data_IF_131725614854
#
_entry.id   IF_131725614854
#
_cell.length_a   1.000
_cell.length_b   1.000
_cell.length_c   1.000
_cell.angle_alpha   90.00
_cell.angle_beta   90.00
_cell.angle_gamma   90.00
#
_symmetry.space_group_name_H-M   'P 1'
#
loop_
_entity.id
_entity.type
_entity.pdbx_description
1 polymer ?
#
# COMPACT_ATOMS: atom_id res chain seq x y z
N UNK A 1 -22.28 3.05 -30.84
CA UNK A 1 -20.99 2.62 -30.17
C UNK A 1 -21.19 3.88 -29.03
N UNK A 2 -21.15 3.53 -27.63
CA UNK A 2 -22.03 4.07 -26.35
C UNK A 2 -20.25 4.51 -25.72
N UNK A 3 -20.19 5.94 -25.58
CA UNK A 3 -18.87 6.34 -25.47
C UNK A 3 -18.89 5.87 -23.45
N UNK A 4 -17.52 4.71 -23.23
CA UNK A 4 -17.03 4.60 -22.24
C UNK A 4 -16.85 6.18 -21.21
N UNK A 5 -17.52 5.94 -19.88
CA UNK A 5 -17.44 7.37 -19.50
C UNK A 5 -16.15 7.53 -18.84
N UNK A 6 -15.56 8.43 -19.24
CA UNK A 6 -14.34 9.00 -18.45
C UNK A 6 -14.37 9.05 -16.63
N UNK A 7 -13.79 7.94 -16.40
CA UNK A 7 -13.62 8.44 -14.48
C UNK A 7 -12.62 9.37 -14.26
N UNK A 8 -13.53 10.69 -13.97
CA UNK A 8 -12.58 11.67 -13.56
C UNK A 8 -12.01 11.62 -12.34
N UNK A 9 -11.01 11.99 -12.29
CA UNK A 9 -10.28 12.01 -11.03
C UNK A 9 -10.69 12.49 -9.82
N UNK A 10 -11.36 13.91 -10.03
CA UNK A 10 -12.65 14.09 -8.92
C UNK A 10 -13.61 13.43 -8.15
N UNK A 11 -13.79 12.07 -9.06
CA UNK A 11 -14.83 11.43 -8.64
C UNK A 11 -14.41 10.22 -7.78
N UNK A 12 -13.14 9.76 -7.94
CA UNK A 12 -12.45 8.88 -6.90
C UNK A 12 -11.83 9.48 -5.46
N UNK A 13 -11.89 11.09 -5.45
CA UNK A 13 -11.62 11.69 -4.33
C UNK A 13 -13.04 11.96 -3.97
N UNK A 14 -13.80 11.04 -2.87
CA UNK A 14 -13.20 10.73 -2.02
C UNK A 14 -13.88 9.74 -1.32
N UNK A 15 -13.63 7.95 -1.20
CA UNK A 15 -13.90 7.63 -0.53
C UNK A 15 -14.01 7.50 0.82
N UNK A 16 -13.32 8.31 1.30
CA UNK A 16 -12.96 8.48 3.05
C UNK A 16 -13.07 9.60 3.40
N UNK A 17 -13.86 10.08 4.73
CA UNK A 17 -14.17 11.60 4.67
C UNK A 17 -12.68 12.21 5.07
N UNK A 18 -12.87 13.40 4.88
CA UNK A 18 -11.56 14.32 5.44
C UNK A 18 -10.83 13.96 6.68
N UNK A 19 -11.84 13.59 7.75
CA UNK A 19 -11.19 13.58 8.98
C UNK A 19 -10.40 12.16 8.77
N UNK A 20 -10.80 11.33 8.22
CA UNK A 20 -10.72 9.64 8.21
C UNK A 20 -9.24 9.91 7.45
N UNK A 21 -8.92 10.77 6.40
CA UNK A 21 -7.54 10.85 5.67
C UNK A 21 -6.69 11.96 6.29
N UNK A 22 -6.84 12.84 7.28
CA UNK A 22 -6.03 13.55 8.14
C UNK A 22 -5.58 12.53 9.43
N UNK A 23 -6.37 11.97 9.48
CA UNK A 23 -6.08 10.33 11.20
C UNK A 23 -5.16 9.57 10.65
N UNK A 24 -5.94 9.08 8.94
CA UNK A 24 -4.75 7.96 8.07
C UNK A 24 -3.14 8.77 8.18
N UNK A 25 -3.10 9.94 7.78
CA UNK A 25 -1.99 10.31 7.31
C UNK A 25 -0.98 10.77 8.60
N UNK A 26 -1.64 10.99 9.92
CA UNK A 26 -1.13 10.92 11.24
C UNK A 26 -0.67 9.69 11.05
N UNK A 27 -1.42 8.64 11.92
CA UNK A 27 -0.97 7.68 11.87
C UNK A 27 0.33 6.89 11.06
N UNK A 28 0.27 6.86 9.79
CA UNK A 28 1.35 6.87 8.56
C UNK A 28 2.26 7.64 8.67
N UNK A 29 2.24 8.81 9.67
CA UNK A 29 3.61 9.60 9.68
C UNK A 29 4.04 9.12 11.36
N UNK A 30 3.41 8.85 12.30
CA UNK A 30 3.69 8.14 13.83
C UNK A 30 4.97 6.83 13.21
N UNK A 31 4.38 5.90 11.98
CA UNK A 31 4.74 4.82 11.62
C UNK A 31 5.57 4.75 10.66
N UNK A 32 6.16 5.92 10.43
CA UNK A 32 7.17 6.50 9.05
C UNK A 32 8.17 5.10 8.90
N UNK A 33 9.05 5.02 10.27
CA UNK A 33 10.07 3.80 10.04
C UNK A 33 9.87 2.81 9.31
N UNK A 34 8.35 2.13 10.17
CA UNK A 34 7.64 0.85 9.71
C UNK A 34 7.33 0.60 8.12
N UNK A 35 6.72 1.89 8.34
CA UNK A 35 6.55 2.02 6.47
C UNK A 35 7.43 2.22 5.65
N UNK A 36 8.59 2.75 5.88
CA UNK A 36 10.04 3.02 4.52
C UNK A 36 10.55 1.59 5.00
N UNK A 37 10.56 0.76 5.80
CA UNK A 37 10.89 -0.59 5.84
C UNK A 37 10.38 -1.57 4.74
N UNK A 38 8.88 -1.84 5.04
CA UNK A 38 8.44 -2.14 3.98
C UNK A 38 8.59 -1.94 2.58
N UNK A 39 8.15 -0.77 2.48
CA UNK A 39 9.01 0.06 1.15
C UNK A 39 10.17 -0.40 0.38
N UNK A 40 10.94 -0.70 1.29
CA UNK A 40 12.62 -1.39 1.32
C UNK A 40 12.57 -2.40 1.09
N UNK A 41 12.09 -3.33 1.99
CA UNK A 41 11.80 -4.96 1.66
C UNK A 41 11.60 -4.72 0.33
N UNK A 42 9.85 -4.27 -0.29
CA UNK A 42 9.74 -4.36 -1.87
C UNK A 42 10.51 -3.96 -3.19
N UNK A 43 11.25 -2.76 -2.26
CA UNK A 43 12.44 -2.64 -3.76
C UNK A 43 13.23 -3.57 -4.05
N UNK A 44 14.01 -3.89 -2.87
CA UNK A 44 14.84 -4.79 -2.71
C UNK A 44 14.75 -6.27 -3.24
N UNK A 45 13.14 -6.79 -3.11
CA UNK A 45 12.75 -7.98 -3.63
C UNK A 45 12.40 -7.70 -5.60
N UNK A 46 12.22 -6.91 -5.26
CA UNK A 46 12.01 -6.00 -7.64
C UNK A 46 13.05 -6.60 -7.87
N UNK A 47 14.36 -5.54 -6.89
CA UNK A 47 15.53 -5.71 -7.60
C UNK A 47 16.26 -7.28 -7.74
N UNK A 48 15.93 -7.75 -6.90
CA UNK A 48 16.49 -9.06 -7.13
C UNK A 48 15.97 -9.82 -8.05
N UNK A 49 14.31 -9.71 -8.75
CA UNK A 49 13.93 -10.60 -9.22
C UNK A 49 13.80 -9.71 -10.75
N UNK A 50 14.66 -8.98 -10.81
CA UNK A 50 15.39 -7.86 -12.04
C UNK A 50 16.67 -8.76 -12.42
N UNK A 51 17.04 -9.35 -11.17
CA UNK A 51 18.53 -9.37 -11.37
C UNK A 51 18.48 -11.06 -11.61
N UNK A 52 17.27 -11.61 -10.96
CA UNK A 52 17.43 -13.01 -11.56
C UNK A 52 16.94 -13.39 -13.26
N UNK A 53 16.27 -12.75 -13.61
CA UNK A 53 15.81 -12.13 -15.11
C UNK A 53 16.79 -12.25 -15.94
N UNK A 54 18.10 -11.95 -15.23
CA UNK A 54 19.43 -11.56 -16.35
C UNK A 54 20.11 -12.26 -16.04
N UNK A 55 20.12 -13.44 -15.18
CA UNK A 55 21.11 -14.26 -14.92
C UNK A 55 21.36 -15.22 -16.19
N UNK A 56 22.98 -15.73 -16.40
CA UNK A 56 23.15 -16.60 -17.53
C UNK A 56 24.38 -17.29 -16.84
N UNK A 57 23.66 -18.56 -16.60
CA UNK A 57 22.68 -19.20 -17.47
C UNK A 57 21.55 -18.61 -16.65
N UNK A 58 20.10 -19.28 -17.14
CA UNK A 58 18.54 -19.05 -16.96
C UNK A 58 18.29 -19.46 -15.66
N UNK A 59 18.19 -19.32 -14.64
CA UNK A 59 17.72 -19.91 -13.41
C UNK A 59 15.72 -19.98 -13.15
N UNK A 60 15.33 -21.12 -13.40
CA UNK A 60 13.98 -21.09 -13.23
C UNK A 60 13.57 -21.09 -11.84
N UNK A 61 14.14 -21.26 -11.14
CA UNK A 61 14.14 -21.66 -9.52
C UNK A 61 14.35 -20.11 -9.30
N UNK A 62 15.31 -19.01 -8.96
CA UNK A 62 15.79 -18.56 -8.49
C UNK A 62 14.62 -17.42 -9.33
N UNK A 63 14.25 -17.28 -10.27
CA UNK A 63 12.90 -16.47 -10.98
C UNK A 63 11.52 -16.77 -9.72
N UNK A 64 11.82 -17.54 -9.72
CA UNK A 64 10.22 -17.87 -9.28
C UNK A 64 10.08 -17.72 -7.32
N UNK A 65 11.15 -18.03 -6.95
CA UNK A 65 11.45 -17.59 -5.10
C UNK A 65 11.68 -16.21 -5.14
N UNK A 66 12.16 -15.01 -5.97
CA UNK A 66 12.11 -13.82 -6.57
C UNK A 66 10.94 -13.07 -6.97
N UNK A 67 9.85 -14.03 -7.37
CA UNK A 67 8.35 -13.72 -7.52
C UNK A 67 7.66 -13.88 -6.97
N UNK A 68 8.09 -15.19 -5.42
CA UNK A 68 6.98 -15.02 -4.08
C UNK A 68 7.68 -14.13 -3.30
N UNK A 69 9.32 -13.75 -3.04
CA UNK A 69 9.21 -12.74 -2.49
C UNK A 69 8.31 -11.21 -3.08
N UNK A 70 8.57 -11.00 -3.95
CA UNK A 70 8.03 -9.96 -4.35
C UNK A 70 5.88 -9.66 -4.20
N UNK A 71 5.81 -11.00 -4.00
CA UNK A 71 4.26 -11.26 -3.19
C UNK A 71 4.27 -10.92 -2.26
N UNK A 72 4.78 -11.37 -1.76
CA UNK A 72 4.88 -11.82 0.08
C UNK A 72 5.43 -10.03 0.83
N UNK A 73 6.38 -8.92 0.32
CA UNK A 73 6.23 -8.08 0.45
C UNK A 73 4.90 -6.88 -0.17
N UNK A 74 4.49 -7.46 -0.72
CA UNK A 74 3.31 -6.93 -1.28
C UNK A 74 2.48 -6.99 -0.57
N UNK A 75 1.88 -8.18 0.17
CA UNK A 75 1.01 -8.29 0.85
C UNK A 75 0.94 -7.73 2.39
N UNK A 76 2.56 -8.07 2.13
CA UNK A 76 2.87 -6.68 4.31
C UNK A 76 2.86 -5.65 3.97
N UNK A 77 3.09 -5.01 2.73
CA UNK A 77 3.10 -3.47 2.88
C UNK A 77 1.40 -3.27 2.61
N UNK A 78 0.70 -3.89 2.09
CA UNK A 78 -0.68 -3.99 2.02
C UNK A 78 -1.59 -4.18 3.17
N UNK A 79 -1.15 -4.89 3.91
CA UNK A 79 -1.64 -5.20 5.18
C UNK A 79 -1.52 -4.33 6.40
N UNK A 80 -0.35 -3.68 6.37
CA UNK A 80 0.08 -2.57 7.10
C UNK A 80 -0.69 -1.17 6.97
N UNK A 81 -0.76 -0.83 5.30
CA UNK A 81 -1.45 0.32 4.93
C UNK A 81 -3.05 -0.14 5.13
N UNK A 82 -3.48 -1.39 5.48
CA UNK A 82 -5.17 -1.66 6.14
C UNK A 82 -5.33 -1.55 7.34
N UNK A 83 -4.16 -2.20 8.18
CA UNK A 83 -4.05 -1.78 9.67
C UNK A 83 -4.55 -0.53 10.30
N UNK A 84 -3.62 0.76 9.55
CA UNK A 84 -3.35 2.03 9.65
C UNK A 84 -4.85 2.72 9.28
N UNK A 85 -5.12 2.22 8.34
CA UNK A 85 -6.88 2.98 7.72
C UNK A 85 -7.70 2.24 8.84
N UNK A 86 -7.44 1.11 8.97
CA UNK A 86 -8.54 0.74 10.61
C UNK A 86 -8.58 1.01 11.38
N UNK A 87 -7.69 1.59 11.81
CA UNK A 87 -7.07 2.51 13.25
C UNK A 87 -7.77 3.63 12.79
N UNK A 88 -7.65 4.48 11.64
CA UNK A 88 -7.84 5.81 11.39
C UNK A 88 -9.54 5.99 11.33
N UNK A 89 -9.99 5.14 10.93
CA UNK A 89 -11.68 4.82 10.76
C UNK A 89 -12.34 4.31 12.46
N UNK A 90 -11.42 3.97 13.31
CA UNK A 90 -11.67 3.47 14.75
C UNK A 90 -11.70 4.75 15.22
N UNK A 91 -10.65 5.36 15.71
CA UNK A 91 -10.15 6.69 16.00
C UNK A 91 -11.59 7.61 15.45
N UNK A 92 -11.34 7.94 14.64
CA UNK A 92 -12.32 9.18 14.21
C UNK A 92 -13.87 8.73 14.48
N UNK A 93 -14.88 7.15 14.47
CA UNK A 93 -15.39 7.10 14.94
C UNK A 93 -15.81 6.95 16.40
N UNK A 94 -14.30 6.98 17.12
CA UNK A 94 -14.77 7.04 18.67
C UNK A 94 -14.73 8.38 19.26
N UNK A 95 -14.35 9.39 18.33
CA UNK A 95 -14.37 11.05 18.73
C UNK A 95 -15.68 11.58 19.03
N UNK A 96 -16.04 11.68 19.84
CA UNK A 96 -18.03 12.69 19.84
C UNK A 96 -17.39 13.64 18.66
N UNK A 97 -18.91 13.88 18.82
CA UNK A 97 -19.57 14.98 17.78
C UNK A 97 -19.11 15.75 18.36
N UNK A 98 -18.15 16.82 18.16
CA UNK A 98 -18.27 18.28 18.58
C UNK A 98 -19.40 18.68 18.07
N UNK A 99 -20.16 18.78 19.05
CA UNK A 99 -21.19 20.09 19.14
C UNK A 99 -22.06 20.24 18.34
N UNK A 100 -23.29 19.70 18.62
CA UNK A 100 -24.55 20.73 17.95
C UNK A 100 -24.57 21.84 18.61
#
# INVERSE_FOLDING_TARGET
MAARPAVSPARTATRFSSEVRKEFRSIRLANRPRTLAALRELRMARANLAAAQQASPFDEAAVKDAMAAVRTATTNLQAKMQDYLLTALKNVKAKPAAGS
#
